data_IF_559875753836
#
_entry.id   IF_559875753836
#
_cell.length_a   1.000
_cell.length_b   1.000
_cell.length_c   1.000
_cell.angle_alpha   90.00
_cell.angle_beta   90.00
_cell.angle_gamma   90.00
#
_symmetry.space_group_name_H-M   'P 1'
#
loop_
_entity.id
_entity.type
_entity.pdbx_description
1 polymer ?
#
# COMPACT_ATOMS: atom_id res chain seq x y z
N UNK A 1 11.45 -5.44 -7.30
CA UNK A 1 12.23 -6.42 -8.34
C UNK A 1 11.41 -7.65 -7.65
N UNK A 2 10.74 -8.60 -9.02
CA UNK A 2 10.34 -9.30 -8.25
C UNK A 2 11.66 -10.36 -8.34
N UNK A 3 11.70 -11.69 -7.35
CA UNK A 3 12.72 -12.50 -7.17
C UNK A 3 12.45 -13.24 -8.26
N UNK A 4 13.87 -14.05 -8.29
CA UNK A 4 13.83 -15.10 -9.32
C UNK A 4 12.49 -15.84 -9.10
N UNK A 5 11.99 -16.57 -10.09
CA UNK A 5 11.10 -17.71 -10.30
C UNK A 5 9.50 -16.76 -10.26
N UNK A 6 9.79 -15.69 -9.83
CA UNK A 6 8.28 -14.82 -9.65
C UNK A 6 8.30 -13.51 -10.80
N UNK A 7 8.77 -13.88 -11.80
CA UNK A 7 8.84 -13.05 -13.42
C UNK A 7 6.81 -13.08 -13.46
N UNK A 8 6.75 -11.92 -14.13
CA UNK A 8 5.26 -12.14 -14.42
C UNK A 8 4.79 -10.33 -14.15
N UNK A 9 3.79 -10.05 -14.47
CA UNK A 9 3.07 -9.08 -14.47
C UNK A 9 2.16 -8.95 -13.08
N UNK A 10 2.69 -7.82 -12.25
CA UNK A 10 2.41 -7.78 -10.61
C UNK A 10 0.56 -7.05 -10.85
N UNK A 11 0.15 -7.73 -9.88
CA UNK A 11 -1.16 -6.88 -9.88
C UNK A 11 -1.71 -5.33 -9.64
N UNK A 12 -2.22 -4.99 -10.25
CA UNK A 12 -2.47 -3.63 -10.20
C UNK A 12 -3.35 -3.02 -8.56
N UNK A 13 -2.54 -2.44 -8.11
CA UNK A 13 -2.58 -1.90 -6.56
C UNK A 13 -3.79 -1.22 -6.59
N UNK A 14 -3.62 -0.60 -7.65
CA UNK A 14 -4.87 0.54 -7.60
C UNK A 14 -6.70 0.28 -8.12
N UNK A 15 -6.75 -1.26 -8.15
CA UNK A 15 -7.82 -1.54 -8.90
C UNK A 15 -8.63 -2.51 -7.34
N UNK A 16 -9.33 -2.64 -7.48
CA UNK A 16 -10.29 -3.45 -6.46
C UNK A 16 -10.69 -4.28 -6.60
N UNK A 17 -10.66 -4.76 -8.45
CA UNK A 17 -11.28 -5.75 -9.17
C UNK A 17 -9.97 -6.49 -8.64
N UNK A 18 -8.57 -5.90 -8.75
CA UNK A 18 -7.50 -6.75 -9.24
C UNK A 18 -7.14 -7.26 -7.52
N UNK A 19 -7.32 -6.87 -6.55
CA UNK A 19 -7.30 -7.43 -5.28
C UNK A 19 -8.16 -8.16 -5.17
N UNK A 20 -9.48 -8.07 -5.61
CA UNK A 20 -10.77 -9.23 -5.44
C UNK A 20 -10.13 -10.79 -5.99
N UNK A 21 -9.50 -10.51 -7.50
CA UNK A 21 -8.91 -11.71 -8.44
C UNK A 21 -7.60 -12.55 -7.16
N UNK A 22 -6.90 -11.85 -7.02
CA UNK A 22 -5.68 -11.95 -6.43
C UNK A 22 -6.22 -12.61 -4.69
N UNK A 23 -7.34 -12.13 -4.34
CA UNK A 23 -7.56 -12.79 -2.71
C UNK A 23 -8.35 -14.37 -2.87
N UNK A 24 -8.91 -14.34 -4.11
CA UNK A 24 -9.84 -15.48 -4.72
C UNK A 24 -8.59 -16.74 -4.98
N UNK A 25 -7.73 -16.15 -5.29
CA UNK A 25 -6.61 -17.06 -6.02
C UNK A 25 -5.28 -17.75 -4.86
N UNK A 26 -5.87 -16.80 -3.86
CA UNK A 26 -4.87 -16.77 -2.66
C UNK A 26 -5.41 -17.14 -1.28
N UNK A 27 -5.56 -16.01 -0.35
CA UNK A 27 -6.33 -16.42 0.67
C UNK A 27 -7.47 -16.88 1.11
N UNK A 28 -8.57 -16.92 -0.49
CA UNK A 28 -9.59 -18.02 -0.27
C UNK A 28 -9.77 -19.44 -0.19
N UNK A 29 -8.24 -19.75 -1.25
CA UNK A 29 -7.84 -21.49 -1.29
C UNK A 29 -7.54 -22.18 -0.34
N UNK A 30 -6.90 -21.48 0.72
CA UNK A 30 -6.58 -21.78 2.18
C UNK A 30 -7.66 -21.80 2.66
N UNK A 31 -8.25 -19.95 2.86
CA UNK A 31 -9.77 -20.18 4.09
C UNK A 31 -10.94 -21.36 3.34
N UNK A 32 -10.49 -21.46 2.55
CA UNK A 32 -11.69 -22.91 2.80
C UNK A 32 -11.01 -24.56 2.63
N UNK A 33 -10.11 -24.66 2.62
CA UNK A 33 -9.20 -26.03 2.98
C UNK A 33 -9.66 -25.67 4.72
N UNK A 34 -9.91 -24.70 4.94
CA UNK A 34 -9.88 -24.02 6.90
C UNK A 34 -11.57 -24.25 7.05
N UNK A 35 -12.24 -24.41 6.12
CA UNK A 35 -13.69 -24.07 6.78
C UNK A 35 -13.99 -25.88 7.35
N UNK A 36 -14.49 -25.36 8.44
CA UNK A 36 -14.89 -26.98 9.36
C UNK A 36 -14.11 -27.34 10.23
N UNK A 37 -12.52 -27.05 10.21
CA UNK A 37 -11.76 -27.05 10.74
C UNK A 37 -11.40 -26.26 12.34
N UNK A 38 -11.88 -26.14 13.26
CA UNK A 38 -11.30 -25.31 14.19
C UNK A 38 -10.01 -24.35 14.61
N UNK A 39 -9.61 -23.77 13.64
CA UNK A 39 -8.54 -22.82 13.43
C UNK A 39 -8.76 -21.39 14.69
N UNK A 40 -9.12 -21.36 15.82
CA UNK A 40 -8.94 -20.22 16.43
C UNK A 40 -7.92 -19.93 16.29
N UNK A 41 -6.62 -20.15 16.09
CA UNK A 41 -5.21 -19.63 16.12
C UNK A 41 -4.89 -18.47 14.88
N UNK A 42 -5.56 -18.75 13.78
CA UNK A 42 -5.85 -17.79 12.53
C UNK A 42 -6.28 -16.34 13.17
N UNK A 43 -5.81 -15.31 13.20
CA UNK A 43 -6.27 -14.22 13.38
C UNK A 43 -6.34 -13.06 12.42
N UNK A 44 -5.47 -13.37 11.69
CA UNK A 44 -4.75 -12.22 10.98
C UNK A 44 -3.97 -12.66 9.25
N UNK A 45 -3.97 -12.19 8.40
CA UNK A 45 -3.78 -11.89 7.22
C UNK A 45 -2.65 -10.98 7.03
N UNK A 46 -1.52 -11.21 6.15
CA UNK A 46 -0.82 -9.99 6.39
C UNK A 46 0.34 -10.01 4.59
N UNK A 47 -0.43 -8.90 4.36
CA UNK A 47 0.71 -8.29 2.97
C UNK A 47 1.97 -8.14 3.37
N UNK A 48 2.98 -8.55 2.97
CA UNK A 48 4.60 -8.18 3.45
C UNK A 48 4.95 -7.78 2.18
N UNK A 49 5.86 -6.23 2.59
CA UNK A 49 6.42 -5.44 2.07
C UNK A 49 5.67 -4.55 0.91
N UNK A 50 5.34 -3.20 0.99
CA UNK A 50 5.51 -2.45 -0.08
C UNK A 50 6.40 -2.03 -0.61
N UNK A 51 6.73 -3.28 -1.83
CA UNK A 51 8.02 -3.23 -2.65
C UNK A 51 7.97 -2.71 -4.77
N UNK A 52 6.64 -2.04 -4.71
CA UNK A 52 6.05 -1.49 -5.95
C UNK A 52 7.29 -0.49 -6.83
N UNK A 53 7.66 -0.72 -7.50
CA UNK A 53 8.80 -0.27 -7.91
C UNK A 53 7.25 1.33 -8.40
N UNK A 54 7.94 2.12 -9.51
CA UNK A 54 6.69 3.48 -9.34
C UNK A 54 5.72 2.99 -10.52
N UNK A 55 4.56 2.31 -9.59
CA UNK A 55 3.16 1.86 -9.96
C UNK A 55 2.78 3.02 -9.83
N UNK A 56 2.01 3.79 -10.89
CA UNK A 56 1.59 4.90 -11.05
C UNK A 56 0.42 5.00 -12.18
N UNK A 57 -0.06 3.76 -12.40
CA UNK A 57 -1.09 4.29 -13.26
C UNK A 57 -1.90 3.09 -13.26
N UNK A 58 -3.27 3.05 -13.09
CA UNK A 58 -4.39 2.42 -13.60
C UNK A 58 -5.29 3.04 -14.46
N UNK A 59 -6.13 1.41 -15.19
CA UNK A 59 -7.17 2.19 -15.85
C UNK A 59 -7.87 3.24 -15.71
N UNK A 60 -8.46 3.09 -14.60
CA UNK A 60 -9.55 3.83 -13.74
C UNK A 60 -9.02 5.38 -13.46
N UNK A 61 -7.59 5.55 -13.66
CA UNK A 61 -7.18 6.78 -13.02
C UNK A 61 -7.47 8.11 -13.50
N UNK A 62 -7.81 8.24 -14.99
CA UNK A 62 -8.32 9.53 -15.22
C UNK A 62 -9.53 9.71 -14.69
N UNK A 63 -10.23 9.07 -15.13
CA UNK A 63 -11.85 8.87 -14.26
C UNK A 63 -11.78 9.79 -12.46
N UNK A 64 -10.76 9.10 -12.32
CA UNK A 64 -11.06 8.82 -10.68
C UNK A 64 -10.42 10.66 -10.35
N UNK A 65 -9.24 10.84 -10.93
CA UNK A 65 -8.63 12.03 -11.10
C UNK A 65 -9.32 13.12 -11.00
N UNK A 66 -10.39 13.30 -12.36
CA UNK A 66 -11.56 13.96 -12.12
C UNK A 66 -11.83 13.86 -11.33
N UNK A 67 -12.53 13.22 -10.96
CA UNK A 67 -13.55 13.41 -9.80
C UNK A 67 -13.08 14.08 -8.70
N UNK A 68 -12.02 13.55 -8.41
CA UNK A 68 -11.15 14.00 -6.87
C UNK A 68 -10.58 15.50 -6.97
N UNK A 69 -10.40 15.74 -8.31
CA UNK A 69 -9.51 17.44 -8.90
C UNK A 69 -10.59 17.77 -9.24
N UNK A 70 -11.81 17.73 -10.21
CA UNK A 70 -12.38 18.44 -11.07
C UNK A 70 -11.70 18.96 -12.42
N UNK A 71 -10.56 18.40 -12.51
CA UNK A 71 -10.12 18.96 -14.14
C UNK A 71 -9.64 17.27 -14.82
N UNK A 72 -9.34 17.67 -16.00
CA UNK A 72 -9.14 16.33 -16.99
C UNK A 72 -7.41 16.45 -16.73
N UNK A 73 -6.79 15.03 -16.63
CA UNK A 73 -5.53 14.76 -16.41
C UNK A 73 -4.62 14.90 -17.32
N UNK A 74 -5.37 14.66 -18.69
CA UNK A 74 -4.70 14.38 -20.22
C UNK A 74 -3.75 15.40 -20.38
N UNK A 75 -3.95 16.62 -20.25
CA UNK A 75 -3.58 18.04 -20.71
C UNK A 75 -1.94 18.15 -19.74
N UNK A 76 -2.49 17.46 -18.61
CA UNK A 76 -1.02 17.58 -18.15
C UNK A 76 0.05 16.61 -17.84
N UNK A 77 -0.32 15.81 -18.21
CA UNK A 77 0.70 14.27 -18.70
C UNK A 77 1.77 14.39 -18.78
N UNK A 78 2.35 14.95 -20.05
CA UNK A 78 4.00 15.59 -20.41
C UNK A 78 4.78 16.05 -19.04
N UNK A 79 3.70 16.03 -17.52
CA UNK A 79 4.89 16.99 -16.34
C UNK A 79 5.38 15.97 -15.64
N UNK A 80 4.66 14.45 -15.68
CA UNK A 80 5.02 13.44 -15.22
C UNK A 80 6.41 12.69 -15.63
N UNK A 81 6.64 13.47 -16.96
CA UNK A 81 7.94 12.81 -18.26
C UNK A 81 9.17 14.29 -17.00
N UNK A 82 8.90 15.13 -16.65
CA UNK A 82 9.57 16.56 -16.37
C UNK A 82 9.18 17.90 -17.17
N UNK A 83 8.33 17.68 -18.05
CA UNK A 83 8.13 18.96 -18.42
C UNK A 83 7.15 19.54 -17.74
N UNK A 84 7.53 20.75 -18.35
CA UNK A 84 6.73 21.99 -17.74
C UNK A 84 5.47 22.07 -18.71
N UNK A 85 4.44 22.33 -17.95
CA UNK A 85 2.85 22.29 -18.65
C UNK A 85 2.66 23.63 -18.11
N UNK A 86 1.99 24.78 -19.08
CA UNK A 86 1.68 26.32 -18.53
C UNK A 86 3.21 27.08 -18.04
N UNK A 87 3.25 26.66 -16.30
CA UNK A 87 4.04 26.81 -15.95
C UNK A 87 4.48 26.32 -14.81
N UNK A 88 5.49 26.05 -13.85
CA UNK A 88 6.20 25.44 -13.31
C UNK A 88 5.12 25.23 -11.93
N UNK A 89 4.31 26.60 -11.33
CA UNK A 89 3.95 26.23 -10.15
C UNK A 89 2.49 25.50 -10.51
N UNK A 90 1.84 25.43 -11.72
CA UNK A 90 0.78 24.40 -12.34
C UNK A 90 1.05 23.33 -12.44
N UNK A 91 1.92 22.98 -13.23
CA UNK A 91 2.66 21.73 -12.91
C UNK A 91 2.93 20.86 -11.97
N UNK A 92 3.99 21.85 -10.79
CA UNK A 92 4.03 21.49 -9.14
C UNK A 92 2.66 20.76 -8.57
N UNK A 93 0.98 21.82 -8.80
CA UNK A 93 -0.30 21.63 -8.39
C UNK A 93 -0.41 19.74 -8.69
N UNK A 94 -0.36 20.42 -10.36
CA UNK A 94 -0.45 18.72 -10.97
C UNK A 94 0.14 17.83 -10.29
N UNK A 95 1.20 17.47 -9.91
CA UNK A 95 1.68 16.37 -9.52
C UNK A 95 1.80 16.02 -8.39
N UNK A 96 1.53 17.11 -7.25
CA UNK A 96 0.63 16.96 -6.07
C UNK A 96 -0.80 15.97 -6.23
N UNK A 97 -1.37 16.76 -6.85
CA UNK A 97 -3.05 16.09 -7.18
C UNK A 97 -3.09 14.75 -7.74
N UNK A 98 -1.85 14.51 -8.52
CA UNK A 98 -1.46 12.99 -9.27
C UNK A 98 -1.17 12.26 -8.40
N UNK A 99 -0.27 12.50 -7.29
CA UNK A 99 0.59 11.32 -6.60
C UNK A 99 -0.43 11.51 -5.21
N UNK A 100 -1.16 12.33 -5.03
CA UNK A 100 -2.46 12.67 -4.07
C UNK A 100 -3.24 11.66 -4.55
N UNK A 101 -3.72 11.62 -6.00
CA UNK A 101 -4.67 10.30 -6.08
C UNK A 101 -4.57 8.86 -6.00
N UNK A 102 -3.45 8.83 -6.69
CA UNK A 102 -2.61 7.54 -6.37
C UNK A 102 -2.58 7.32 -5.45
N UNK A 103 -2.28 7.63 -3.98
CA UNK A 103 -2.23 7.46 -2.65
C UNK A 103 -3.24 6.94 -2.06
N UNK A 104 -4.45 7.69 -2.39
CA UNK A 104 -6.23 7.21 -2.20
C UNK A 104 -6.76 6.65 -2.62
N UNK A 105 -6.02 6.07 -4.17
CA UNK A 105 -6.66 4.99 -4.66
C UNK A 105 -5.94 3.44 -4.16
N UNK A 106 -4.68 3.59 -3.84
CA UNK A 106 -4.02 2.89 -3.12
C UNK A 106 -4.42 2.31 -1.72
N UNK A 107 -4.63 3.31 -1.33
CA UNK A 107 -5.51 3.27 0.46
C UNK A 107 -6.66 2.80 0.41
N UNK A 108 -7.22 2.77 -0.83
CA UNK A 108 -8.76 2.29 -0.39
C UNK A 108 -8.98 0.94 -1.27
N UNK A 109 -8.47 1.11 -2.81
CA UNK A 109 -8.24 -0.19 -3.56
C UNK A 109 -7.39 -1.64 -2.82
N UNK A 110 -6.66 -1.33 -2.47
CA UNK A 110 -5.36 -2.30 -2.03
C UNK A 110 -5.72 -2.37 -0.22
N UNK A 111 -4.65 -1.80 0.60
CA UNK A 111 -5.64 -1.55 2.07
C UNK A 111 -7.01 -2.03 2.33
N UNK A 112 -7.78 -0.82 2.03
CA UNK A 112 -9.05 -1.01 2.22
C UNK A 112 -9.77 -2.36 1.89
N UNK A 113 -9.74 -2.74 0.63
CA UNK A 113 -10.35 -3.81 0.24
C UNK A 113 -9.80 -4.95 0.53
N UNK A 114 -8.12 -5.13 0.83
CA UNK A 114 -7.98 -6.17 1.52
C UNK A 114 -8.66 -6.63 2.65
N UNK A 115 -8.65 -5.38 3.67
CA UNK A 115 -9.37 -5.54 4.99
C UNK A 115 -10.75 -5.80 4.83
N UNK A 116 -11.29 -5.56 3.67
CA UNK A 116 -12.90 -5.64 3.52
C UNK A 116 -12.95 -7.40 3.31
N UNK A 117 -12.21 -7.63 2.70
CA UNK A 117 -12.50 -9.54 2.03
C UNK A 117 -11.80 -9.88 3.50
N UNK A 118 -11.18 -9.57 4.06
CA UNK A 118 -10.70 -10.45 5.34
C UNK A 118 -11.51 -10.76 6.60
N UNK A 119 -12.56 -9.29 6.47
CA UNK A 119 -13.45 -9.48 7.65
C UNK A 119 -14.65 -9.96 7.33
N UNK A 120 -14.73 -10.38 5.91
CA UNK A 120 -15.88 -12.07 5.56
C UNK A 120 -15.41 -12.51 6.27
N UNK A 121 -14.12 -12.98 5.92
CA UNK A 121 -13.81 -14.58 7.20
C UNK A 121 -13.39 -14.92 9.09
N UNK A 122 -13.81 -12.97 9.25
CA UNK A 122 -13.59 -12.57 11.09
C UNK A 122 -11.82 -12.68 11.26
N UNK A 123 -10.74 -12.44 10.02
CA UNK A 123 -9.58 -11.73 10.07
C UNK A 123 -9.26 -10.13 10.23
N UNK A 124 -8.09 -10.58 11.25
CA UNK A 124 -7.82 -8.94 10.86
C UNK A 124 -6.59 -8.60 9.97
N UNK A 125 -6.09 -7.53 9.68
CA UNK A 125 -5.14 -7.27 9.13
C UNK A 125 -4.04 -6.90 9.94
N UNK A 126 -2.76 -7.12 9.56
CA UNK A 126 -1.34 -6.39 9.64
C UNK A 126 -0.37 -6.20 8.33
N UNK A 127 -0.75 -5.42 7.45
CA UNK A 127 0.11 -5.47 6.41
C UNK A 127 1.44 -4.31 6.74
N UNK A 128 2.16 -4.26 5.98
CA UNK A 128 3.31 -3.59 6.19
C UNK A 128 3.00 -2.32 4.71
N UNK A 129 2.23 -1.49 5.40
CA UNK A 129 1.48 -0.47 4.28
C UNK A 129 1.89 0.94 4.38
N UNK A 130 3.67 0.71 4.60
CA UNK A 130 4.46 2.28 4.43
C UNK A 130 5.70 1.87 4.89
N UNK A 131 6.46 0.54 3.85
CA UNK A 131 7.49 0.62 4.25
C UNK A 131 8.86 1.37 3.67
N UNK A 132 9.97 0.50 3.98
CA UNK A 132 11.26 1.85 3.60
C UNK A 132 11.13 2.29 2.31
N UNK A 133 10.53 1.40 1.50
CA UNK A 133 10.63 2.21 0.22
C UNK A 133 9.99 3.15 -0.37
N UNK A 134 10.98 4.37 -1.38
CA UNK A 134 10.08 5.42 -1.87
C UNK A 134 8.79 5.33 -2.78
N UNK A 135 7.34 5.55 -2.14
CA UNK A 135 6.47 5.32 -3.19
C UNK A 135 5.55 6.66 -3.16
N UNK A 136 4.64 6.92 -3.97
CA UNK A 136 3.56 8.10 -3.71
C UNK A 136 2.28 7.90 -3.10
N UNK A 137 2.49 6.92 -1.55
CA UNK A 137 1.28 6.53 -0.96
C UNK A 137 1.85 7.74 0.67
N UNK A 138 0.58 7.70 0.88
CA UNK A 138 0.47 8.29 2.34
C UNK A 138 0.49 7.17 3.55
N UNK A 139 1.33 6.84 4.06
CA UNK A 139 2.20 5.80 4.56
C UNK A 139 1.12 6.00 6.50
N UNK A 140 0.73 7.18 7.10
CA UNK A 140 -0.11 7.29 7.56
C UNK A 140 -1.46 6.67 7.59
N UNK A 141 -1.60 7.52 6.39
CA UNK A 141 -3.08 7.28 6.18
C UNK A 141 -3.20 5.57 5.76
N UNK A 142 -2.29 4.93 5.07
CA UNK A 142 -2.23 3.24 4.51
C UNK A 142 -1.91 2.42 6.06
N UNK A 143 -1.26 2.67 6.59
CA UNK A 143 -1.15 2.09 8.26
C UNK A 143 -2.70 2.13 8.99
N UNK A 144 -3.50 3.45 8.93
CA UNK A 144 -4.77 3.70 9.49
C UNK A 144 -5.76 2.23 8.97
N UNK A 145 -5.76 2.01 8.17
CA UNK A 145 -6.26 0.56 7.47
C UNK A 145 -5.83 -0.45 8.36
N UNK A 146 -4.73 -0.95 8.81
CA UNK A 146 -4.22 -2.11 9.57
C UNK A 146 -5.24 -1.92 10.73
N UNK A 147 -5.42 -3.09 11.00
CA UNK A 147 -5.76 -3.92 12.25
C UNK A 147 -4.80 -3.68 13.59
N UNK A 148 -3.85 -4.07 13.23
CA UNK A 148 -2.11 -3.35 13.50
C UNK A 148 -1.46 -2.67 12.58
N UNK A 149 -0.95 -2.00 12.69
CA UNK A 149 0.35 -1.15 11.89
C UNK A 149 1.70 -1.22 12.08
N UNK A 150 2.12 -1.70 10.78
CA UNK A 150 3.68 -2.90 11.22
C UNK A 150 4.35 -1.77 10.58
N UNK A 151 5.84 -2.06 10.94
CA UNK A 151 6.90 -0.79 10.34
C UNK A 151 8.06 -1.88 10.21
N UNK A 152 9.29 -1.50 9.45
CA UNK A 152 10.27 -2.45 9.83
C UNK A 152 11.52 -1.77 10.99
N UNK A 153 12.29 -2.88 11.51
CA UNK A 153 13.07 -2.65 12.30
C UNK A 153 14.38 -3.59 12.03
N UNK A 154 15.29 -2.99 11.79
CA UNK A 154 16.87 -3.25 10.96
C UNK A 154 17.86 -3.24 12.00
N UNK A 155 18.47 -3.82 11.96
CA UNK A 155 20.42 -4.51 13.22
C UNK A 155 21.22 -3.61 11.83
N UNK A 156 21.98 -2.46 12.29
CA UNK A 156 22.85 -1.95 11.42
C UNK A 156 23.77 -3.12 10.92
N UNK A 157 24.03 -3.40 9.77
CA UNK A 157 25.03 -4.47 9.02
C UNK A 157 25.99 -3.45 7.87
N UNK A 158 26.74 -4.02 7.63
CA UNK A 158 27.58 -3.56 6.87
C UNK A 158 27.27 -3.44 5.03
N UNK A 159 26.00 -4.81 5.36
CA UNK A 159 25.49 -4.90 3.89
C UNK A 159 24.00 -4.97 3.54
N UNK A 160 23.13 -3.95 4.91
CA UNK A 160 22.21 -3.69 4.78
C UNK A 160 21.54 -2.40 4.67
N UNK A 161 20.69 -2.35 4.56
CA UNK A 161 19.78 -1.39 4.21
C UNK A 161 19.76 -0.26 5.16
N UNK A 162 20.35 0.13 6.47
CA UNK A 162 20.00 1.30 6.99
C UNK A 162 20.45 2.34 6.93
N UNK A 163 20.48 3.22 6.60
CA UNK A 163 20.35 4.82 6.16
C UNK A 163 20.08 5.39 7.63
N UNK A 164 20.71 6.42 8.47
CA UNK A 164 20.40 7.06 9.58
C UNK A 164 18.92 7.34 9.17
N UNK A 165 18.54 7.80 8.08
CA UNK A 165 16.83 8.33 7.73
C UNK A 165 16.02 7.75 7.72
N UNK A 166 16.68 6.32 7.63
CA UNK A 166 15.52 5.42 7.94
C UNK A 166 14.91 4.80 9.06
N UNK A 167 15.05 5.38 10.12
CA UNK A 167 15.19 4.95 11.45
C UNK A 167 13.22 5.11 11.55
N UNK A 168 12.92 6.28 11.11
CA UNK A 168 11.49 6.48 11.46
C UNK A 168 10.21 5.28 11.00
N UNK A 169 10.45 4.65 10.77
CA UNK A 169 9.48 3.53 9.85
C UNK A 169 8.53 2.63 11.23
N UNK A 170 9.57 2.29 12.44
CA UNK A 170 8.64 2.31 13.41
C UNK A 170 7.85 3.06 14.11
N UNK A 171 8.51 4.82 13.91
CA UNK A 171 7.45 5.47 14.32
C UNK A 171 6.43 6.50 13.80
N UNK A 172 6.30 5.94 12.24
CA UNK A 172 5.40 6.02 11.49
C UNK A 172 3.99 4.73 12.08
N UNK A 173 4.19 3.75 11.96
CA UNK A 173 3.57 2.88 12.78
C UNK A 173 2.90 3.13 13.68
N UNK A 174 3.44 3.70 14.92
CA UNK A 174 3.37 3.74 16.19
C UNK A 174 2.66 5.42 16.17
N UNK A 175 2.75 6.10 14.94
CA UNK A 175 2.05 7.29 15.10
C UNK A 175 0.70 7.29 14.59
N UNK A 176 0.83 5.83 13.79
CA UNK A 176 -0.74 5.56 13.08
C UNK A 176 -1.56 4.49 13.86
N UNK A 177 -0.97 4.07 15.30
CA UNK A 177 -1.80 3.17 15.61
C UNK A 177 -2.13 4.49 16.91
N UNK A 178 -1.58 5.40 16.91
CA UNK A 178 -2.22 6.37 18.26
C UNK A 178 -2.97 7.29 17.58
N UNK A 179 -2.80 7.87 16.27
CA UNK A 179 -4.02 8.19 15.50
C UNK A 179 -5.57 7.56 15.19
N UNK A 180 -4.96 6.38 14.95
CA UNK A 180 -6.57 5.63 14.39
C UNK A 180 -6.83 4.60 15.80
N UNK A 181 -6.49 4.87 16.87
CA UNK A 181 -6.84 4.09 18.22
C UNK A 181 -6.65 2.79 18.01
N UNK A 182 -5.48 2.12 17.39
CA UNK A 182 -4.95 1.03 17.31
C UNK A 182 -3.78 0.85 18.94
N UNK A 183 -4.69 -0.92 19.49
CA UNK A 183 -3.93 -1.18 20.72
C UNK A 183 -2.57 -1.62 20.13
N UNK A 184 -1.93 -2.17 19.38
CA UNK A 184 -0.66 -2.69 19.20
C UNK A 184 0.31 -2.09 17.72
N UNK A 185 1.31 -2.28 17.69
CA UNK A 185 2.25 -1.98 17.02
C UNK A 185 2.87 -3.49 16.33
N UNK A 186 3.25 -3.83 15.25
CA UNK A 186 4.03 -4.70 15.25
C UNK A 186 5.38 -4.32 14.25
N UNK A 187 6.28 -4.67 14.33
CA UNK A 187 7.59 -4.66 13.63
C UNK A 187 8.54 -6.21 13.14
N UNK A 188 8.83 -6.22 11.92
CA UNK A 188 9.29 -6.56 11.46
C UNK A 188 10.88 -6.66 11.54
N UNK A 189 11.20 -7.87 11.92
CA UNK A 189 13.24 -7.45 12.45
C UNK A 189 13.84 -8.65 11.80
N UNK A 190 15.48 -7.81 11.62
CA UNK A 190 16.16 -9.04 11.38
C UNK A 190 15.67 -10.67 12.40
N UNK A 191 16.01 -11.61 11.17
CA UNK A 191 15.68 -12.96 11.84
C UNK A 191 17.11 -13.21 11.72
#
# INVERSE_FOLDING_TARGET
VSSSGTEGLTMDFMSAEAMDVHFDHSATVLLKDMQGKHCESWKYLQDNCWEPDAANWTESLPREFKKTNGYDITKYLPVITGLIVENRDVSNRFLYDFRRTISDLICKNHYGRFKALARQYRLSIHPESGGPHPAPIDALQNLGQNDVPMGEFWLRATTHRIRPEERFFIKQAASAAHIYNRRFVAAQGPM
#
